data_IF_056654832453
#
_entry.id   IF_056654832453
#
_cell.length_a   1.000
_cell.length_b   1.000
_cell.length_c   1.000
_cell.angle_alpha   90.00
_cell.angle_beta   90.00
_cell.angle_gamma   90.00
#
_symmetry.space_group_name_H-M   'P 1'
#
loop_
_entity.id
_entity.type
_entity.pdbx_description
1 polymer ?
#
# COMPACT_ATOMS: atom_id res chain seq x y z
N UNK A 1 -14.35 3.33 -0.97
CA UNK A 1 -14.14 3.31 0.56
C UNK A 1 -13.33 4.92 0.16
N UNK A 2 -12.58 4.95 1.69
CA UNK A 2 -11.39 5.65 1.03
C UNK A 2 -10.18 4.95 1.35
N UNK A 3 -9.62 5.92 0.38
CA UNK A 3 -8.20 5.64 -0.45
C UNK A 3 -7.44 5.33 0.85
N UNK A 4 -6.29 4.71 0.93
CA UNK A 4 -5.28 4.86 1.63
C UNK A 4 -3.65 4.46 1.10
N UNK A 5 -2.57 4.99 0.89
CA UNK A 5 -1.44 4.83 0.87
C UNK A 5 -0.62 4.71 1.90
N UNK A 6 0.29 4.26 2.10
CA UNK A 6 1.34 3.06 2.99
C UNK A 6 2.82 3.14 2.46
N UNK A 7 3.31 3.39 2.94
CA UNK A 7 4.99 3.56 2.73
C UNK A 7 5.91 2.75 3.43
N UNK A 8 6.44 1.96 2.83
CA UNK A 8 7.54 0.54 3.47
C UNK A 8 8.80 1.08 3.61
N UNK A 9 9.92 0.66 4.53
CA UNK A 9 11.07 -0.03 3.93
C UNK A 9 11.06 -1.13 3.78
N UNK A 10 11.75 -1.56 2.60
CA UNK A 10 12.15 -3.16 2.41
C UNK A 10 13.53 -2.85 1.89
N UNK A 11 14.47 -2.41 2.50
CA UNK A 11 16.17 -2.00 2.11
C UNK A 11 16.51 -4.08 2.48
N UNK A 12 17.11 -4.63 1.58
CA UNK A 12 17.58 -5.29 1.04
C UNK A 12 16.56 -6.73 1.14
N UNK A 13 15.11 -6.37 0.79
CA UNK A 13 14.15 -7.63 -0.24
C UNK A 13 14.57 -7.86 -1.02
N UNK A 14 14.92 -8.79 -1.82
CA UNK A 14 14.77 -9.77 -2.89
C UNK A 14 13.78 -9.05 -3.81
N UNK A 15 13.70 -9.36 -5.12
CA UNK A 15 12.71 -9.13 -6.13
C UNK A 15 11.29 -10.09 -5.92
N UNK A 16 11.77 -11.46 -5.22
CA UNK A 16 10.93 -12.89 -4.67
C UNK A 16 10.10 -12.22 -3.57
N UNK A 17 11.29 -11.84 -2.30
CA UNK A 17 10.71 -11.09 -1.44
C UNK A 17 9.56 -10.25 -1.54
N UNK A 18 9.72 -9.31 -2.30
CA UNK A 18 8.76 -8.63 -2.69
C UNK A 18 7.49 -8.52 -2.96
N UNK A 19 7.51 -10.23 -4.04
CA UNK A 19 6.54 -10.47 -4.86
C UNK A 19 5.40 -11.39 -3.96
N UNK A 20 6.18 -12.32 -2.73
CA UNK A 20 5.71 -12.66 -1.79
C UNK A 20 5.09 -11.80 -0.34
N UNK A 21 5.60 -10.57 -0.10
CA UNK A 21 4.93 -9.38 0.51
C UNK A 21 3.73 -8.99 -0.03
N UNK A 22 3.53 -8.61 -1.81
CA UNK A 22 2.48 -8.47 -2.71
C UNK A 22 1.71 -8.97 -1.83
N UNK A 23 1.70 -11.07 -2.41
CA UNK A 23 1.04 -11.66 -2.36
C UNK A 23 0.07 -11.58 -0.81
N UNK A 24 1.03 -11.60 -0.08
CA UNK A 24 0.23 -11.74 1.37
C UNK A 24 -0.78 -10.27 1.54
N UNK A 25 -0.20 -8.64 0.81
CA UNK A 25 -1.23 -8.17 0.96
C UNK A 25 -2.68 -8.42 0.44
N UNK A 26 -2.44 -8.88 -0.72
CA UNK A 26 -3.42 -8.88 -2.08
C UNK A 26 -4.26 -9.96 -1.20
N UNK A 27 -4.07 -10.73 -0.51
CA UNK A 27 -4.78 -12.31 0.26
C UNK A 27 -5.08 -11.54 1.75
N UNK A 28 -5.12 -10.05 2.21
CA UNK A 28 -5.70 -9.80 2.72
C UNK A 28 -7.27 -9.45 2.55
N UNK A 29 -8.26 -10.09 3.43
CA UNK A 29 -9.61 -9.69 2.93
C UNK A 29 -10.41 -8.51 3.01
N UNK A 30 -9.94 -7.71 4.38
CA UNK A 30 -10.33 -6.43 4.69
C UNK A 30 -10.15 -5.57 3.93
N UNK A 31 -8.68 -5.71 3.65
CA UNK A 31 -8.15 -4.28 3.14
C UNK A 31 -7.85 -3.83 1.78
N UNK A 32 -9.08 -4.44 0.73
CA UNK A 32 -8.97 -3.82 -0.74
C UNK A 32 -7.60 -3.12 -1.11
N UNK A 33 -7.16 -4.48 -1.53
CA UNK A 33 -5.83 -4.24 -1.93
C UNK A 33 -5.38 -3.59 -3.52
N UNK A 34 -5.29 -2.37 -3.88
CA UNK A 34 -5.39 -1.93 -5.04
C UNK A 34 -4.22 -1.63 -6.08
N UNK A 35 -3.04 -1.63 -5.22
CA UNK A 35 -1.52 -1.13 -5.79
C UNK A 35 -0.46 -1.35 -5.21
N UNK A 36 0.69 -1.81 -5.77
CA UNK A 36 1.85 -1.86 -5.02
C UNK A 36 3.31 -1.29 -6.11
N UNK A 37 4.13 -0.43 -5.76
CA UNK A 37 4.69 -0.07 -6.05
C UNK A 37 6.00 -0.08 -5.30
N UNK A 38 7.05 -1.16 -6.03
CA UNK A 38 8.38 -1.27 -5.57
C UNK A 38 9.51 -0.83 -5.85
N UNK A 39 10.34 0.27 -4.74
CA UNK A 39 11.72 0.54 -5.64
C UNK A 39 12.83 0.02 -4.51
N UNK A 40 13.05 -1.10 -5.30
CA UNK A 40 14.47 -2.46 -5.17
C UNK A 40 15.64 -1.38 -5.12
N UNK A 41 15.87 -0.42 -5.31
CA UNK A 41 17.06 0.25 -6.04
C UNK A 41 17.10 1.36 -4.29
N UNK A 42 16.07 2.04 -3.81
CA UNK A 42 15.65 3.09 -3.23
C UNK A 42 14.91 1.95 -1.51
N UNK A 43 15.39 1.03 -1.38
CA UNK A 43 14.59 0.03 -0.25
C UNK A 43 13.45 0.41 -0.32
N UNK A 44 12.09 0.85 -1.04
CA UNK A 44 11.10 1.19 -0.44
C UNK A 44 10.20 0.84 -1.37
N UNK A 45 8.59 0.75 -0.62
CA UNK A 45 7.44 0.46 -1.18
C UNK A 45 6.26 0.98 -1.10
N UNK A 46 5.37 1.58 -1.94
CA UNK A 46 3.63 2.44 -1.56
C UNK A 46 2.91 1.01 -1.93
N UNK A 47 1.66 1.05 -0.75
CA UNK A 47 1.13 0.40 -0.96
C UNK A 47 -0.50 1.08 -0.83
N UNK A 48 -1.28 0.31 -2.35
CA UNK A 48 -2.46 1.49 -2.03
C UNK A 48 -3.69 0.30 -1.28
N UNK A 49 -4.58 1.33 -0.79
CA UNK A 49 -5.63 0.70 -0.24
C UNK A 49 -6.67 1.05 -0.02
N UNK A 50 -8.63 0.32 -0.67
CA UNK A 50 -9.79 0.87 -0.13
C UNK A 50 -9.95 0.07 0.78
N UNK A 51 -10.19 1.09 1.86
CA UNK A 51 -10.46 0.33 3.68
C UNK A 51 -11.64 1.03 4.01
N UNK A 52 -12.58 0.34 4.80
CA UNK A 52 -13.78 0.87 6.13
C UNK A 52 -13.31 1.95 6.24
N UNK A 53 -11.87 2.00 7.17
CA UNK A 53 -11.28 3.19 7.60
C UNK A 53 -9.86 2.44 8.12
N UNK A 54 -9.15 3.87 8.60
CA UNK A 54 -7.32 3.40 9.19
C UNK A 54 -7.54 2.63 10.00
N UNK A 55 -8.06 2.09 10.92
CA UNK A 55 -7.86 1.54 11.97
C UNK A 55 -8.08 0.25 11.72
N UNK A 56 -9.17 -0.16 10.56
CA UNK A 56 -8.94 -1.66 9.82
C UNK A 56 -7.54 -2.06 9.09
N UNK A 57 -7.46 -0.90 8.49
CA UNK A 57 -6.25 -1.15 8.06
C UNK A 57 -4.85 -1.71 8.21
N UNK A 58 -4.41 -0.43 9.22
CA UNK A 58 -3.35 -0.64 10.83
C UNK A 58 -3.40 -2.12 11.83
N UNK A 59 -4.78 -2.73 11.88
CA UNK A 59 -4.79 -3.82 12.97
C UNK A 59 -4.77 -4.93 11.92
N UNK A 60 -5.06 -4.99 10.32
CA UNK A 60 -5.16 -6.03 9.66
C UNK A 60 -3.19 -6.17 8.89
N UNK A 61 -2.79 -4.88 9.19
CA UNK A 61 -0.98 -4.53 8.71
C UNK A 61 -0.47 -5.32 10.31
N UNK A 62 -0.72 -5.09 11.28
CA UNK A 62 0.17 -5.51 12.74
C UNK A 62 -0.42 -7.03 12.73
N UNK A 63 -1.58 -7.79 12.46
CA UNK A 63 -1.71 -8.88 12.54
C UNK A 63 -1.10 -9.56 11.49
N UNK A 64 -0.79 -9.19 10.16
CA UNK A 64 0.02 -9.76 8.86
C UNK A 64 2.11 -9.53 9.31
N UNK A 65 1.90 -9.07 10.66
CA UNK A 65 3.64 -8.78 10.87
C UNK A 65 4.05 -7.26 9.84
N UNK A 66 3.02 -6.50 9.12
CA UNK A 66 3.21 -5.57 8.11
C UNK A 66 3.71 -4.10 8.99
N UNK A 67 4.90 -3.57 8.80
CA UNK A 67 5.43 -2.32 9.45
C UNK A 67 5.29 -1.60 8.04
N UNK A 68 4.66 -0.04 8.72
CA UNK A 68 4.76 1.15 7.77
C UNK A 68 5.55 2.33 8.43
N UNK A 69 6.57 3.16 7.67
CA UNK A 69 6.66 4.50 7.62
C UNK A 69 5.95 5.11 8.19
N UNK A 70 4.57 5.74 7.00
CA UNK A 70 3.89 6.62 7.24
C UNK A 70 2.90 5.72 6.42
N UNK A 71 1.47 6.52 7.10
CA UNK A 71 -0.09 6.49 6.38
C UNK A 71 -0.60 7.20 6.17
N UNK A 72 -1.17 7.91 4.70
CA UNK A 72 -2.20 8.68 4.52
C UNK A 72 -3.39 8.18 4.03
N UNK A 73 -4.21 9.28 4.07
CA UNK A 73 -5.61 9.16 3.55
C UNK A 73 -5.81 10.16 1.87
N UNK A 74 -6.15 9.21 1.15
CA UNK A 74 -6.24 10.04 -0.30
C UNK A 74 -7.26 10.62 -0.22
N UNK A 75 -7.63 12.29 -0.28
CA UNK A 75 -9.18 13.04 -0.54
C UNK A 75 -9.29 13.50 -1.65
N UNK A 76 -8.12 13.71 -3.06
CA UNK A 76 -8.62 13.57 -4.10
C UNK A 76 -7.47 12.62 -5.18
N UNK A 77 -8.35 12.09 -5.86
CA UNK A 77 -7.45 10.80 -6.63
C UNK A 77 -8.19 11.83 -8.11
N UNK A 78 -6.73 11.65 -9.17
CA UNK A 78 -6.77 12.02 -10.44
C UNK A 78 -6.37 11.15 -11.14
N UNK A 79 -6.72 9.98 -12.47
CA UNK A 79 -5.84 9.96 -13.28
C UNK A 79 -5.63 10.71 -13.91
N UNK A 80 -4.55 10.04 -15.26
CA UNK A 80 -4.12 10.92 -16.58
C UNK A 80 -5.00 11.76 -17.32
N UNK A 81 -5.54 11.12 -17.64
CA UNK A 81 -7.20 11.63 -18.43
C UNK A 81 -7.97 12.97 -17.37
N UNK A 82 -7.91 12.87 -16.05
CA UNK A 82 -8.65 14.18 -15.09
C UNK A 82 -7.51 14.69 -15.31
N UNK A 83 -6.41 15.15 -14.88
CA UNK A 83 -5.28 16.10 -14.64
C UNK A 83 -5.70 16.99 -16.15
N UNK A 84 -5.65 16.79 -16.77
CA UNK A 84 -6.18 17.00 -18.82
C UNK A 84 -6.72 18.58 -18.45
N UNK A 85 -8.05 18.78 -17.21
CA UNK A 85 -8.74 19.35 -17.23
C UNK A 85 -8.63 20.21 -15.55
N UNK A 86 -7.14 19.67 -15.22
CA UNK A 86 -7.14 20.77 -13.61
C UNK A 86 -6.23 21.95 -14.23
#
# INVERSE_FOLDING_TARGET
>A
MPRYVTRHNIACLTRQGARQLADIMRAGPEAGFLRFLVSLTDGHLLAEFDVASREVLERWMEKAGIHYEWMSRMDLEATRDDIRDL
#
